data_IF_800015194716
#
_entry.id   IF_800015194716
#
_cell.length_a   1.000
_cell.length_b   1.000
_cell.length_c   1.000
_cell.angle_alpha   90.00
_cell.angle_beta   90.00
_cell.angle_gamma   90.00
#
_symmetry.space_group_name_H-M   'P 1'
#
loop_
_entity.id
_entity.type
_entity.pdbx_description
1 polymer ?
#
# COMPACT_ATOMS: atom_id res chain seq x y z
N UNK A 1 -30.92 -3.15 -11.23
CA UNK A 1 -29.53 -3.35 -10.89
C UNK A 1 -29.22 -2.75 -9.46
N UNK A 2 -28.82 -3.80 -8.31
CA UNK A 2 -28.51 -2.88 -7.26
C UNK A 2 -27.03 -2.44 -7.64
N UNK A 3 -26.98 -1.81 -6.44
CA UNK A 3 -25.48 -0.91 -5.94
C UNK A 3 -24.60 -1.77 -6.68
N UNK A 4 -24.48 -3.06 -5.50
CA UNK A 4 -23.06 -3.99 -5.51
C UNK A 4 -23.26 -4.79 -6.90
N UNK A 5 -24.13 -4.92 -7.19
CA UNK A 5 -24.02 -5.70 -8.39
C UNK A 5 -23.12 -4.93 -9.47
N UNK A 6 -23.01 -3.31 -10.02
CA UNK A 6 -22.86 -2.50 -10.39
C UNK A 6 -21.78 -2.42 -10.31
N UNK A 7 -21.45 -2.35 -9.10
CA UNK A 7 -19.89 -1.72 -8.13
C UNK A 7 -18.98 -3.15 -8.76
N UNK A 8 -19.32 -4.41 -8.68
CA UNK A 8 -18.79 -5.99 -8.74
C UNK A 8 -17.96 -5.78 -10.66
N UNK A 9 -19.37 -5.18 -11.30
CA UNK A 9 -19.18 -5.36 -13.03
C UNK A 9 -18.23 -4.77 -13.13
N UNK A 10 -18.32 -3.24 -12.53
CA UNK A 10 -17.20 -1.98 -12.99
C UNK A 10 -15.75 -2.86 -12.59
N UNK A 11 -15.58 -3.62 -11.10
CA UNK A 11 -14.54 -3.74 -10.74
C UNK A 11 -13.83 -4.78 -11.68
N UNK A 12 -14.55 -6.12 -11.88
CA UNK A 12 -14.03 -6.84 -13.26
C UNK A 12 -13.70 -6.69 -14.13
N UNK A 13 -14.58 -5.26 -15.15
CA UNK A 13 -14.60 -4.37 -16.04
C UNK A 13 -12.81 -4.00 -16.43
N UNK A 14 -12.87 -3.28 -15.68
CA UNK A 14 -11.52 -2.45 -15.25
C UNK A 14 -10.36 -3.40 -15.05
N UNK A 15 -10.27 -4.45 -14.09
CA UNK A 15 -9.50 -6.09 -14.09
C UNK A 15 -9.19 -6.80 -15.74
N UNK A 16 -10.36 -7.16 -15.86
CA UNK A 16 -10.61 -7.73 -17.42
C UNK A 16 -9.56 -6.63 -18.18
N UNK A 17 -9.99 -5.17 -18.90
CA UNK A 17 -8.98 -4.61 -19.51
C UNK A 17 -7.84 -3.98 -19.15
N UNK A 18 -7.70 -4.00 -17.74
CA UNK A 18 -6.12 -3.97 -17.45
C UNK A 18 -5.34 -5.37 -17.94
N UNK A 19 -5.80 -6.29 -17.60
CA UNK A 19 -4.78 -7.64 -17.70
C UNK A 19 -5.25 -8.00 -19.59
N UNK A 20 -6.08 -7.43 -19.99
CA UNK A 20 -6.15 -7.08 -21.74
C UNK A 20 -5.21 -6.74 -21.78
N UNK A 21 -4.88 -5.27 -21.96
CA UNK A 21 -4.13 -4.46 -22.24
C UNK A 21 -2.60 -5.21 -22.16
N UNK A 22 -2.51 -5.30 -21.11
CA UNK A 22 -0.86 -6.25 -20.40
C UNK A 22 -0.69 -7.06 -21.55
N UNK A 23 -1.70 -8.11 -21.32
CA UNK A 23 -1.55 -9.52 -22.56
C UNK A 23 -1.29 -8.86 -23.68
N UNK A 24 -1.97 -7.60 -24.22
CA UNK A 24 -1.92 -7.34 -25.73
C UNK A 24 -0.60 -6.66 -25.37
N UNK A 25 -0.25 -5.75 -24.59
CA UNK A 25 1.33 -5.51 -24.99
C UNK A 25 2.19 -6.38 -24.77
N UNK A 26 2.22 -7.24 -23.61
CA UNK A 26 2.95 -8.56 -23.88
C UNK A 26 3.31 -9.46 -24.94
N UNK A 27 2.14 -9.66 -25.97
CA UNK A 27 2.30 -10.78 -27.08
C UNK A 27 2.43 -9.82 -28.37
N UNK A 28 2.40 -8.60 -28.36
CA UNK A 28 2.86 -7.37 -29.19
C UNK A 28 4.24 -7.10 -29.23
N UNK A 29 5.46 -7.52 -28.06
CA UNK A 29 6.23 -7.06 -27.61
C UNK A 29 7.13 -7.91 -28.56
N UNK A 30 7.77 -7.18 -29.28
CA UNK A 30 8.47 -8.00 -30.65
C UNK A 30 10.04 -8.12 -30.09
N UNK A 31 10.29 -7.60 -29.51
CA UNK A 31 11.65 -7.01 -28.66
C UNK A 31 11.81 -8.55 -27.43
N UNK A 32 11.37 -9.64 -27.31
CA UNK A 32 11.61 -10.53 -26.12
C UNK A 32 13.19 -10.51 -25.99
N UNK A 33 13.72 -11.05 -27.36
CA UNK A 33 15.35 -11.76 -27.46
C UNK A 33 16.19 -10.51 -26.87
N UNK A 34 16.06 -9.17 -26.98
CA UNK A 34 16.66 -8.29 -26.61
C UNK A 34 16.43 -8.28 -25.14
N UNK A 35 15.36 -8.39 -24.84
CA UNK A 35 15.14 -8.29 -23.35
C UNK A 35 15.57 -9.36 -22.20
N UNK A 36 15.90 -10.23 -23.30
CA UNK A 36 16.78 -11.44 -22.38
C UNK A 36 18.01 -11.37 -22.46
N UNK A 37 18.45 -10.61 -23.15
CA UNK A 37 19.39 -10.49 -23.74
C UNK A 37 20.10 -9.06 -22.67
N UNK A 38 19.44 -8.15 -22.50
CA UNK A 38 19.58 -7.24 -21.40
C UNK A 38 19.44 -7.87 -19.88
N UNK A 39 18.52 -8.76 -19.98
CA UNK A 39 18.62 -9.34 -18.07
C UNK A 39 19.93 -10.23 -18.01
N UNK A 40 20.26 -10.68 -19.40
CA UNK A 40 21.73 -11.35 -19.45
C UNK A 40 23.13 -10.79 -19.11
N UNK A 41 22.46 -9.92 -19.96
CA UNK A 41 23.90 -9.17 -19.88
C UNK A 41 24.25 -7.41 -18.65
N UNK A 42 23.13 -8.19 -17.48
CA UNK A 42 23.26 -7.05 -17.08
C UNK A 42 24.43 -6.62 -16.02
N UNK A 43 24.59 -5.50 -15.81
CA UNK A 43 26.01 -5.44 -15.13
C UNK A 43 25.97 -5.51 -13.42
N UNK A 44 26.67 -5.42 -13.00
CA UNK A 44 26.49 -6.10 -11.38
C UNK A 44 26.24 -5.01 -10.38
N UNK A 45 26.21 -3.95 -11.07
CA UNK A 45 25.26 -2.46 -10.16
C UNK A 45 23.49 -2.87 -10.63
N UNK A 46 23.33 -3.40 -11.67
CA UNK A 46 21.64 -3.35 -11.89
C UNK A 46 21.36 -4.97 -10.70
N UNK A 47 22.45 -6.25 -10.87
CA UNK A 47 21.77 -6.72 -9.97
C UNK A 47 22.04 -5.81 -8.46
N UNK A 48 23.18 -5.59 -8.02
CA UNK A 48 22.81 -4.70 -6.65
C UNK A 48 21.58 -4.05 -6.58
N UNK A 49 20.93 -3.14 -7.68
CA UNK A 49 19.95 -2.19 -7.04
C UNK A 49 18.37 -3.39 -6.64
N UNK A 50 18.59 -4.36 -8.06
CA UNK A 50 17.47 -5.52 -7.32
C UNK A 50 17.85 -6.43 -5.74
N UNK A 51 18.82 -6.49 -5.39
CA UNK A 51 19.27 -7.34 -3.92
C UNK A 51 19.00 -6.14 -2.85
N UNK A 52 19.36 -4.76 -3.40
CA UNK A 52 18.86 -3.85 -2.51
C UNK A 52 16.84 -3.36 -2.55
N UNK A 53 17.00 -3.67 -3.32
CA UNK A 53 15.01 -3.33 -3.57
C UNK A 53 14.64 -4.84 -2.82
N UNK A 54 15.13 -5.80 -2.84
CA UNK A 54 14.70 -6.96 -1.98
C UNK A 54 14.84 -6.80 -0.34
N UNK A 55 16.17 -6.21 0.02
CA UNK A 55 16.68 -5.72 1.29
C UNK A 55 15.73 -4.80 1.96
N UNK A 56 15.46 -3.74 0.78
CA UNK A 56 14.73 -3.09 1.42
C UNK A 56 12.69 -3.26 1.86
N UNK A 57 12.37 -4.62 0.98
CA UNK A 57 10.98 -5.57 1.46
C UNK A 57 10.87 -5.73 3.16
N UNK A 58 11.95 -5.94 4.20
CA UNK A 58 11.86 -5.86 5.75
C UNK A 58 11.74 -4.80 6.03
N UNK A 59 12.45 -3.42 5.63
CA UNK A 59 12.28 -2.33 5.86
C UNK A 59 10.94 -1.51 5.66
N UNK A 60 10.13 -2.28 4.67
CA UNK A 60 8.78 -2.08 3.97
C UNK A 60 7.62 -2.29 5.51
N UNK A 61 8.22 -3.76 5.83
CA UNK A 61 7.32 -4.86 6.54
C UNK A 61 7.40 -3.56 7.92
N UNK A 62 8.88 -3.36 8.20
CA UNK A 62 9.25 -3.05 9.58
C UNK A 62 8.21 -1.48 9.88
N UNK A 63 8.16 -0.64 8.56
CA UNK A 63 7.71 0.56 8.64
C UNK A 63 5.71 0.48 8.98
N UNK A 64 5.52 -0.59 8.28
CA UNK A 64 4.32 -0.96 8.56
C UNK A 64 3.60 -1.44 10.09
N UNK A 65 5.09 -2.25 10.33
CA UNK A 65 4.55 -2.90 12.05
C UNK A 65 5.03 -1.40 12.84
N UNK A 66 5.37 -0.66 12.44
CA UNK A 66 5.00 0.39 13.53
C UNK A 66 4.51 1.23 13.34
N UNK A 67 3.75 1.44 12.25
CA UNK A 67 2.38 2.70 11.69
C UNK A 67 1.42 1.70 12.03
N UNK A 68 1.13 0.27 12.31
CA UNK A 68 0.05 -0.27 13.01
C UNK A 68 0.25 -0.46 14.66
N UNK A 69 1.19 -0.46 15.28
CA UNK A 69 1.43 -0.72 16.44
C UNK A 69 1.07 1.14 16.83
N UNK A 70 1.72 1.83 16.37
CA UNK A 70 1.05 3.20 16.94
C UNK A 70 -0.38 3.73 16.37
N UNK A 71 -0.98 2.95 15.63
CA UNK A 71 -2.44 3.00 15.27
C UNK A 71 -3.03 2.36 16.49
N UNK A 72 -3.11 0.68 16.86
CA UNK A 72 -2.94 0.39 17.99
C UNK A 72 -2.56 0.87 19.53
N UNK A 73 -1.27 1.28 19.72
CA UNK A 73 -1.21 1.78 21.06
C UNK A 73 -1.60 3.27 21.67
N UNK A 74 -2.52 4.03 20.39
CA UNK A 74 -2.63 5.20 20.63
C UNK A 74 -2.20 6.07 20.74
N UNK A 75 -2.25 7.66 21.17
CA UNK A 75 -1.04 8.64 21.33
C UNK A 75 -1.48 8.42 23.21
N UNK A 76 0.19 7.62 23.16
CA UNK A 76 0.79 7.73 24.79
C UNK A 76 0.88 9.20 25.61
N UNK A 77 0.40 10.06 24.86
CA UNK A 77 0.38 11.57 25.53
C UNK A 77 -0.75 11.88 26.16
N UNK A 78 -1.99 11.11 26.07
CA UNK A 78 -3.45 11.37 26.58
C UNK A 78 -3.65 10.56 27.40
N UNK A 79 -3.27 9.86 27.40
CA UNK A 79 -3.19 8.76 28.90
C UNK A 79 -2.53 8.59 29.81
N UNK A 80 -1.00 9.68 29.85
CA UNK A 80 -0.27 10.05 30.96
C UNK A 80 -0.94 11.46 32.01
N UNK A 81 -2.26 11.73 31.16
CA UNK A 81 -2.70 13.58 31.58
C UNK A 81 -3.63 12.86 32.84
N UNK A 82 -4.43 11.62 33.10
CA UNK A 82 -5.10 11.19 33.74
C UNK A 82 -5.16 10.23 34.95
N UNK A 83 -3.54 9.95 35.18
CA UNK A 83 -3.02 9.22 36.26
C UNK A 83 -3.99 7.70 36.35
N UNK A 84 -4.23 7.16 35.79
CA UNK A 84 -5.23 5.81 35.33
C UNK A 84 -3.29 5.41 34.78
N UNK A 85 -2.25 5.02 34.69
CA UNK A 85 -1.35 4.92 33.94
C UNK A 85 -1.45 3.22 34.20
N UNK A 86 -1.73 2.72 35.10
CA UNK A 86 -1.62 1.30 35.76
C UNK A 86 -2.29 -0.01 35.02
N UNK A 87 -3.49 0.18 34.16
CA UNK A 87 -4.10 -0.77 33.82
C UNK A 87 -4.06 -1.20 32.66
N UNK A 88 -3.40 -0.14 31.87
CA UNK A 88 -3.27 -0.08 30.43
C UNK A 88 -1.84 -0.30 29.45
N UNK A 89 -1.37 -0.94 30.50
CA UNK A 89 0.23 -1.64 30.49
C UNK A 89 0.63 -2.43 29.32
N UNK A 90 -0.54 -3.51 29.96
CA UNK A 90 -0.84 -5.14 29.52
C UNK A 90 -1.64 -5.17 28.00
N UNK A 91 -2.25 -3.73 27.76
CA UNK A 91 -3.19 -3.85 26.53
C UNK A 91 -2.03 -3.39 25.28
N UNK A 92 -1.09 -3.28 25.78
CA UNK A 92 0.27 -2.26 24.15
C UNK A 92 0.77 -3.42 23.67
N UNK A 93 0.67 -2.90 22.12
CA UNK A 93 1.17 -4.01 21.05
C UNK A 93 3.01 -3.71 21.10
N UNK A 94 3.42 -4.53 21.50
CA UNK A 94 4.91 -4.73 21.29
C UNK A 94 5.22 -5.07 19.93
N UNK A 95 6.59 -3.96 19.47
CA UNK A 95 6.96 -4.12 17.92
C UNK A 95 6.75 -5.29 17.03
N UNK A 96 7.90 -6.52 18.16
CA UNK A 96 7.45 -8.04 17.74
C UNK A 96 6.34 -8.28 17.36
N UNK A 97 5.03 -8.38 18.11
CA UNK A 97 4.14 -8.55 17.78
C UNK A 97 3.40 -7.74 16.61
N UNK A 98 3.25 -6.72 16.45
CA UNK A 98 2.96 -5.99 15.47
C UNK A 98 3.61 -6.05 14.09
N UNK A 99 4.71 -6.46 13.99
CA UNK A 99 5.48 -7.22 12.81
C UNK A 99 5.08 -8.63 12.61
N UNK A 100 4.89 -9.39 13.22
CA UNK A 100 4.23 -10.66 13.23
C UNK A 100 3.01 -10.68 12.52
N UNK A 101 1.84 -9.98 13.57
CA UNK A 101 0.83 -9.90 12.86
C UNK A 101 0.67 -9.15 11.09
N UNK A 102 1.78 -8.14 10.57
CA UNK A 102 1.94 -7.61 9.48
C UNK A 102 2.15 -9.05 8.64
N UNK A 103 3.22 -9.70 9.03
CA UNK A 103 3.40 -10.63 8.04
C UNK A 103 1.76 -11.71 7.57
N UNK A 104 1.64 -12.34 8.89
CA UNK A 104 0.54 -12.48 8.80
C UNK A 104 -0.58 -12.07 7.93
N UNK A 105 -0.98 -10.99 8.26
CA UNK A 105 -1.87 -10.68 7.53
C UNK A 105 -1.88 -10.20 5.56
N UNK A 106 -0.41 -10.00 5.50
CA UNK A 106 -0.28 -10.53 3.86
C UNK A 106 -0.98 -11.64 3.63
N UNK A 107 -0.88 -13.35 3.94
CA UNK A 107 -1.46 -14.01 3.68
C UNK A 107 -3.41 -13.35 3.54
N UNK A 108 -3.87 -13.06 4.05
CA UNK A 108 -5.32 -12.57 3.98
C UNK A 108 -5.33 -11.68 2.85
N UNK A 109 -4.62 -10.60 2.72
CA UNK A 109 -4.53 -9.27 1.62
C UNK A 109 -4.10 -10.21 0.11
N UNK A 110 -3.38 -11.38 0.17
CA UNK A 110 -3.57 -11.87 -1.13
C UNK A 110 -4.69 -11.86 -1.48
N UNK A 111 -5.74 -12.80 -0.77
CA UNK A 111 -6.69 -13.52 -1.48
C UNK A 111 -8.13 -12.60 -1.30
N UNK A 112 -8.06 -11.30 -0.88
CA UNK A 112 -9.22 -10.67 -0.75
C UNK A 112 -8.90 -8.85 -1.16
N UNK A 113 -10.41 -8.47 -1.98
CA UNK A 113 -10.07 -7.54 -3.01
C UNK A 113 -9.76 -6.14 -1.93
N UNK A 114 -9.39 -4.84 -2.68
CA UNK A 114 -8.31 -4.44 -1.73
C UNK A 114 -7.47 -4.71 -0.75
N UNK A 115 -7.13 -5.94 -0.91
CA UNK A 115 -6.41 -6.58 0.98
C UNK A 115 -7.16 -5.67 1.94
N UNK A 116 -8.34 -6.04 1.94
CA UNK A 116 -9.25 -5.61 3.31
C UNK A 116 -9.30 -6.77 4.02
N UNK A 117 -8.92 -8.17 3.90
CA UNK A 117 -8.44 -8.99 4.60
C UNK A 117 -7.29 -8.58 5.28
N UNK A 118 -5.97 -7.64 4.97
CA UNK A 118 -5.06 -7.20 6.31
C UNK A 118 -5.28 -7.02 7.40
N UNK A 119 -6.62 -6.38 7.85
CA UNK A 119 -7.02 -6.01 9.48
C UNK A 119 -7.50 -6.46 9.78
N UNK A 120 -8.78 -7.96 9.48
CA UNK A 120 -9.26 -8.68 9.67
C UNK A 120 -8.35 -9.81 10.28
N UNK A 121 -7.44 -10.27 9.77
CA UNK A 121 -6.30 -11.04 9.75
C UNK A 121 -5.49 -10.46 10.80
N UNK A 122 -5.22 -9.45 10.95
CA UNK A 122 -4.64 -9.35 12.75
C UNK A 122 -5.00 -9.34 13.47
N UNK A 123 -6.68 -9.02 13.43
CA UNK A 123 -7.68 -8.98 14.88
C UNK A 123 -7.71 -10.40 14.72
N UNK A 124 -7.44 -11.29 13.88
CA UNK A 124 -7.11 -12.84 14.42
C UNK A 124 -6.30 -13.47 15.29
N UNK A 125 -5.00 -12.54 15.08
CA UNK A 125 -4.21 -13.12 16.14
C UNK A 125 -3.89 -12.40 17.47
N UNK A 126 -4.61 -11.01 17.05
CA UNK A 126 -4.86 -10.37 18.35
C UNK A 126 -6.00 -11.37 19.62
N UNK A 127 -6.97 -11.91 19.00
CA UNK A 127 -8.02 -12.42 19.61
C UNK A 127 -7.23 -13.75 20.08
N UNK A 128 -6.59 -14.69 19.31
CA UNK A 128 -5.98 -15.41 20.21
C UNK A 128 -4.37 -15.82 20.70
N UNK A 129 -4.00 -14.18 20.81
CA UNK A 129 -2.90 -13.79 22.21
C UNK A 129 -3.67 -13.28 22.94
N UNK A 130 -4.35 -12.87 23.13
CA UNK A 130 -5.04 -11.77 24.11
C UNK A 130 -6.74 -11.97 24.15
N UNK A 131 -7.36 -13.16 24.12
CA UNK A 131 -8.66 -13.12 24.18
C UNK A 131 -9.10 -13.20 25.92
N UNK A 132 -8.02 -13.43 26.45
CA UNK A 132 -8.18 -13.30 27.61
C UNK A 132 -8.53 -12.35 28.58
N UNK A 133 -7.70 -11.28 27.79
CA UNK A 133 -7.26 -9.63 28.48
C UNK A 133 -8.07 -8.89 27.94
N UNK A 134 -8.76 -9.14 26.74
CA UNK A 134 -9.26 -7.80 26.28
C UNK A 134 -11.02 -8.14 25.98
N UNK A 135 -11.06 -9.72 25.90
CA UNK A 135 -12.60 -9.97 25.05
C UNK A 135 -12.78 -9.17 23.49
N UNK A 136 -13.17 -10.44 22.76
CA UNK A 136 -13.71 -10.24 22.02
C UNK A 136 -14.26 -9.04 21.05
N UNK A 137 -15.13 -8.64 21.93
CA UNK A 137 -15.94 -7.57 21.85
C UNK A 137 -15.37 -6.30 21.48
N UNK A 138 -14.45 -5.79 22.33
CA UNK A 138 -13.76 -4.91 22.13
C UNK A 138 -12.00 -5.00 20.61
N UNK A 139 -12.02 -5.90 21.32
CA UNK A 139 -10.36 -6.12 20.01
C UNK A 139 -11.13 -5.68 18.45
N UNK A 140 -12.42 -6.66 17.94
CA UNK A 140 -12.93 -6.82 16.90
C UNK A 140 -13.12 -4.85 15.98
N UNK A 141 -14.39 -4.20 16.91
CA UNK A 141 -14.42 -2.49 16.45
C UNK A 141 -13.21 -1.90 16.38
N UNK A 142 -12.15 -2.39 17.50
CA UNK A 142 -11.01 -1.65 17.75
C UNK A 142 -10.02 -1.72 16.04
N UNK A 143 -10.11 -3.10 16.06
CA UNK A 143 -9.09 -3.44 14.66
C UNK A 143 -9.61 -2.86 13.75
N UNK A 144 -10.89 -3.16 13.26
CA UNK A 144 -11.80 -2.35 12.21
C UNK A 144 -11.49 -0.57 12.00
N UNK A 145 -11.44 -0.08 13.12
CA UNK A 145 -11.72 1.46 13.15
C UNK A 145 -10.13 1.51 13.15
N UNK A 146 -9.30 0.80 13.44
CA UNK A 146 -7.84 1.25 13.18
C UNK A 146 -6.75 1.19 12.13
N UNK A 147 -7.61 -0.24 11.26
CA UNK A 147 -7.35 -0.42 9.82
C UNK A 147 -7.87 0.58 8.96
N UNK A 148 -9.28 1.52 9.27
CA UNK A 148 -10.44 2.09 8.53
C UNK A 148 -8.80 3.51 8.58
N UNK A 149 -8.33 4.25 9.85
CA UNK A 149 -7.71 4.60 9.75
C UNK A 149 -6.13 4.94 8.71
N UNK A 150 -5.59 3.56 9.25
CA UNK A 150 -4.58 3.43 8.40
C UNK A 150 -4.25 3.44 7.34
N UNK A 151 -5.66 2.68 6.29
CA UNK A 151 -6.57 2.80 4.93
C UNK A 151 -6.22 4.42 4.77
N UNK A 152 -7.14 5.33 5.28
CA UNK A 152 -7.28 6.57 5.31
C UNK A 152 -5.78 7.15 4.81
N UNK A 153 -5.00 6.98 5.90
CA UNK A 153 -4.21 7.57 5.72
C UNK A 153 -2.71 7.72 4.70
N UNK A 154 -2.92 6.21 4.20
CA UNK A 154 -2.07 5.74 3.64
C UNK A 154 -2.39 6.44 2.24
N UNK A 155 -4.14 6.00 1.79
CA UNK A 155 -4.59 6.98 0.63
C UNK A 155 -3.96 8.26 0.69
N UNK A 156 -4.18 8.96 1.81
CA UNK A 156 -3.98 10.72 1.80
C UNK A 156 -2.85 10.97 1.66
N UNK A 157 -1.71 10.03 1.90
CA UNK A 157 -0.40 10.08 1.67
C UNK A 157 0.24 10.22 0.61
N UNK A 158 -0.68 9.06 -0.56
CA UNK A 158 -0.03 8.64 -1.66
C UNK A 158 -1.10 10.11 -2.58
N UNK A 159 -2.34 10.37 -2.21
CA UNK A 159 -2.98 11.44 -3.46
C UNK A 159 -2.22 13.05 -2.86
N UNK A 160 -1.57 13.13 -1.74
CA UNK A 160 -0.72 14.32 -1.43
C UNK A 160 0.16 14.64 -2.47
N UNK A 161 0.67 13.27 -2.21
CA UNK A 161 1.91 13.25 -3.27
C UNK A 161 1.76 13.32 -4.72
N UNK A 162 1.21 11.81 -4.92
CA UNK A 162 0.60 12.38 -6.51
C UNK A 162 -0.17 13.13 -7.27
N UNK A 163 -0.70 14.11 -6.66
CA UNK A 163 -1.81 15.31 -7.07
C UNK A 163 -0.56 16.75 -7.68
N UNK A 164 0.35 16.87 -6.63
CA UNK A 164 1.54 18.24 -7.23
C UNK A 164 2.35 17.58 -8.33
N UNK A 165 2.15 15.50 -8.44
CA UNK A 165 3.43 15.29 -9.45
C UNK A 165 2.74 15.32 -10.59
N UNK A 166 0.90 14.69 -10.45
CA UNK A 166 0.63 15.20 -11.62
C UNK A 166 0.55 16.67 -12.65
N UNK A 167 0.48 17.74 -11.63
CA UNK A 167 0.48 19.38 -11.79
C UNK A 167 1.85 19.51 -12.41
N UNK A 168 2.80 18.94 -11.94
CA UNK A 168 4.28 19.38 -12.31
C UNK A 168 4.52 18.63 -13.75
N UNK A 169 4.13 17.66 -13.97
CA UNK A 169 4.85 16.86 -14.98
C UNK A 169 3.49 15.89 -15.79
N UNK A 170 2.08 16.15 -15.36
CA UNK A 170 0.95 15.07 -16.33
C UNK A 170 0.08 15.50 -17.37
N UNK A 171 0.72 16.45 -18.23
CA UNK A 171 0.21 17.13 -19.32
C UNK A 171 -0.62 15.92 -20.06
N UNK A 172 -0.38 15.12 -20.17
CA UNK A 172 -1.11 14.15 -20.60
C UNK A 172 -2.09 13.53 -20.07
N UNK A 173 -2.12 13.57 -18.88
CA UNK A 173 -3.56 13.58 -17.93
C UNK A 173 -4.25 14.30 -17.92
N UNK A 174 -3.92 16.09 -18.03
CA UNK A 174 -4.35 17.12 -17.73
C UNK A 174 -5.09 17.81 -19.02
N UNK A 175 -4.98 16.50 -20.32
CA UNK A 175 -5.52 17.29 -21.46
C UNK A 175 -7.31 16.69 -21.55
N UNK A 176 -6.98 15.49 -20.29
CA UNK A 176 -9.36 15.22 -19.96
C UNK A 176 -9.60 16.12 -19.12
N UNK A 177 -9.89 17.31 -18.48
CA UNK A 177 -10.22 17.97 -17.57
C UNK A 177 -10.92 17.23 -16.37
N UNK A 178 -11.80 16.66 -16.59
CA UNK A 178 -12.51 15.51 -15.59
C UNK A 178 -11.74 14.93 -14.45
N UNK A 179 -10.33 14.53 -14.91
CA UNK A 179 -9.57 14.13 -13.68
C UNK A 179 -9.44 14.62 -12.48
N UNK A 180 -9.54 15.94 -12.56
CA UNK A 180 -9.76 16.82 -11.50
C UNK A 180 -10.57 17.09 -10.51
N UNK A 181 -11.87 17.05 -11.17
CA UNK A 181 -12.57 16.58 -10.40
C UNK A 181 -12.91 15.52 -9.26
N UNK A 182 -12.56 14.56 -10.18
CA UNK A 182 -12.19 13.20 -9.45
C UNK A 182 -11.38 13.08 -7.92
N UNK A 183 -10.31 13.57 -8.15
CA UNK A 183 -9.22 13.50 -7.41
C UNK A 183 -9.48 14.82 -6.60
N UNK A 184 -9.98 15.93 -7.15
CA UNK A 184 -10.84 16.95 -6.29
C UNK A 184 -11.91 16.17 -5.15
N UNK A 185 -12.70 15.65 -5.71
CA UNK A 185 -13.39 14.47 -4.32
C UNK A 185 -13.11 13.67 -4.02
N UNK A 186 -11.94 12.95 -4.31
CA UNK A 186 -11.34 12.10 -3.56
C UNK A 186 -10.65 12.53 -2.30
N UNK A 187 -9.88 13.60 -2.66
CA UNK A 187 -8.99 14.07 -1.73
C UNK A 187 -9.92 15.09 -0.36
N UNK A 188 -11.20 15.50 -0.92
CA UNK A 188 -12.10 16.41 0.05
C UNK A 188 -13.03 14.97 0.68
N UNK A 189 -13.18 14.01 0.34
CA UNK A 189 -13.95 13.04 0.73
C UNK A 189 -12.58 12.50 2.32
N UNK A 190 -11.33 12.23 1.74
CA UNK A 190 -10.31 12.03 2.64
C UNK A 190 -10.27 12.56 3.47
N UNK A 191 -10.15 13.97 3.50
CA UNK A 191 -9.51 15.08 4.39
C UNK A 191 -11.33 15.02 5.28
N UNK A 192 -12.56 15.16 5.13
CA UNK A 192 -13.35 15.18 5.65
C UNK A 192 -13.08 13.76 6.68
N UNK A 193 -13.21 12.98 5.82
CA UNK A 193 -13.14 11.69 6.72
C UNK A 193 -11.81 11.52 7.97
N UNK A 194 -11.02 12.07 8.07
CA UNK A 194 -10.19 12.16 8.53
C UNK A 194 -9.82 13.24 9.79
N UNK A 195 -10.67 14.32 9.33
CA UNK A 195 -11.08 15.66 10.21
C UNK A 195 -12.62 14.84 11.04
N UNK A 196 -13.30 14.23 10.55
CA UNK A 196 -14.59 13.28 11.33
C UNK A 196 -14.31 12.15 12.26
N UNK A 197 -13.18 11.53 11.90
CA UNK A 197 -12.46 10.03 12.54
C UNK A 197 -12.51 10.19 13.67
N UNK A 198 -11.76 10.89 15.06
CA UNK A 198 -11.91 11.53 15.77
C UNK A 198 -13.49 11.13 16.91
N UNK A 199 -14.18 11.93 15.95
CA UNK A 199 -15.32 11.78 16.59
C UNK A 199 -16.90 10.69 16.02
N UNK A 200 -16.45 10.00 14.76
CA UNK A 200 -17.07 8.36 14.49
C UNK A 200 -16.51 8.11 14.98
N UNK A 201 -15.20 7.60 15.40
CA UNK A 201 -14.28 6.14 15.87
C UNK A 201 -14.54 6.24 17.61
N UNK A 202 -15.23 7.05 18.51
CA UNK A 202 -14.67 7.51 19.70
C UNK A 202 -14.87 6.37 20.48
N UNK A 203 -16.51 5.85 19.98
CA UNK A 203 -17.33 4.51 20.88
C UNK A 203 -16.32 3.12 20.68
N UNK A 204 -15.51 3.14 19.50
CA UNK A 204 -14.10 2.69 19.42
C UNK A 204 -12.91 2.22 19.20
N UNK A 205 -12.54 3.41 19.43
CA UNK A 205 -10.95 3.15 19.54
C UNK A 205 -10.89 4.84 20.02
N UNK A 206 -9.54 4.99 20.46
CA UNK A 206 -9.37 6.45 20.58
C UNK A 206 -8.49 7.01 19.47
N UNK A 207 -9.13 8.15 19.01
CA UNK A 207 -8.16 8.28 17.83
C UNK A 207 -8.63 9.73 17.80
N UNK A 208 -7.50 10.51 17.78
CA UNK A 208 -6.95 11.78 18.38
C UNK A 208 -6.22 12.39 16.63
N UNK A 209 -6.40 13.56 16.82
CA UNK A 209 -5.89 14.44 15.60
C UNK A 209 -4.20 14.16 15.65
N UNK A 210 -3.38 13.72 16.37
CA UNK A 210 -2.10 13.95 16.79
C UNK A 210 -1.54 12.53 16.75
N UNK A 211 -2.83 11.14 16.58
CA UNK A 211 -2.04 10.54 16.20
C UNK A 211 -2.38 10.10 14.74
N UNK A 212 -3.78 10.05 13.95
CA UNK A 212 -3.80 11.06 12.75
C UNK A 212 -2.33 11.41 12.06
N UNK A 213 -1.81 12.77 12.01
CA UNK A 213 -1.14 13.18 11.73
C UNK A 213 0.40 12.46 11.89
N UNK A 214 1.16 11.63 13.10
CA UNK A 214 1.80 10.57 12.67
C UNK A 214 1.80 9.77 11.97
N UNK A 215 0.35 8.98 11.68
CA UNK A 215 -0.10 7.85 10.90
C UNK A 215 0.26 8.46 9.66
N UNK A 216 0.06 9.79 9.22
CA UNK A 216 -0.12 10.16 8.00
C UNK A 216 1.99 10.49 7.58
N UNK A 217 2.49 10.78 8.40
CA UNK A 217 3.75 10.69 8.28
C UNK A 217 4.53 9.50 8.58
N UNK A 218 3.83 8.49 9.04
CA UNK A 218 4.51 7.05 8.95
C UNK A 218 4.47 6.37 7.28
N UNK A 219 2.93 6.81 6.97
CA UNK A 219 2.52 6.71 5.74
C UNK A 219 3.46 6.99 4.56
N UNK A 220 3.52 8.65 4.54
CA UNK A 220 4.44 9.12 3.73
C UNK A 220 6.14 8.85 3.56
N UNK A 221 6.43 8.18 4.80
CA UNK A 221 8.10 7.51 4.70
C UNK A 221 8.36 6.23 3.91
N UNK A 222 6.45 5.33 4.17
CA UNK A 222 6.46 3.85 3.44
C UNK A 222 6.40 4.23 2.23
N UNK A 223 5.92 5.53 1.86
CA UNK A 223 5.14 5.56 0.43
C UNK A 223 6.85 5.92 -0.20
N UNK A 224 7.75 7.01 0.13
CA UNK A 224 9.13 7.29 -0.11
C UNK A 224 9.41 5.53 -0.21
N UNK A 225 9.80 4.62 0.85
CA UNK A 225 10.60 3.62 0.39
C UNK A 225 9.84 2.79 -0.84
N UNK A 226 8.77 2.82 -0.99
CA UNK A 226 8.01 2.13 -2.46
C UNK A 226 8.61 2.86 -3.41
N UNK A 227 8.72 4.14 -3.62
CA UNK A 227 9.34 4.61 -4.85
C UNK A 227 10.64 4.16 -4.82
N UNK A 228 11.40 4.20 -3.54
CA UNK A 228 12.69 4.15 -4.21
C UNK A 228 12.98 2.50 -4.16
N UNK A 229 12.45 1.40 -3.88
CA UNK A 229 12.41 -0.09 -4.57
C UNK A 229 11.89 0.18 -5.81
N UNK A 230 10.64 0.58 -6.40
CA UNK A 230 10.46 0.83 -7.69
C UNK A 230 11.44 1.78 -8.78
N UNK A 231 12.16 2.67 -8.42
CA UNK A 231 13.15 3.33 -8.82
C UNK A 231 14.20 2.27 -9.13
N UNK A 232 14.55 1.62 -8.11
CA UNK A 232 15.76 0.48 -8.20
C UNK A 232 15.43 -0.74 -9.30
N UNK A 233 13.93 -1.32 -8.84
CA UNK A 233 14.17 -2.13 -10.17
C UNK A 233 13.64 -1.30 -11.48
N UNK A 234 13.08 -0.05 -11.41
CA UNK A 234 12.96 0.27 -13.08
C UNK A 234 14.61 0.84 -13.40
N UNK A 235 15.11 1.19 -12.72
CA UNK A 235 16.54 1.41 -13.36
C UNK A 235 17.32 0.12 -13.42
N UNK A 236 17.19 -0.98 -12.69
CA UNK A 236 17.67 -1.99 -13.02
C UNK A 236 16.95 -2.96 -14.39
N UNK A 237 16.26 -2.42 -14.77
CA UNK A 237 15.53 -2.66 -15.63
C UNK A 237 15.58 -1.80 -17.09
N UNK A 238 16.37 -0.82 -16.86
CA UNK A 238 16.51 0.42 -17.77
C UNK A 238 15.46 0.63 -17.90
N UNK A 239 14.49 0.74 -17.53
CA UNK A 239 13.03 1.74 -17.48
C UNK A 239 13.20 2.82 -17.03
N UNK A 240 14.54 3.37 -16.53
CA UNK A 240 14.43 4.75 -15.56
C UNK A 240 15.87 5.11 -15.55
N UNK A 241 15.08 6.73 -15.90
CA UNK A 241 16.08 7.83 -15.51
C UNK A 241 16.11 8.80 -14.41
N UNK A 242 17.17 9.21 -13.54
CA UNK A 242 17.34 9.85 -12.20
C UNK A 242 16.76 11.27 -12.80
N UNK A 243 15.87 11.64 -13.52
CA UNK A 243 15.73 12.85 -13.49
C UNK A 243 14.71 13.34 -12.84
N UNK A 244 14.30 14.51 -12.79
CA UNK A 244 13.14 15.43 -11.52
C UNK A 244 11.91 14.84 -12.33
N UNK A 245 11.61 14.78 -13.55
CA UNK A 245 10.37 14.26 -14.32
C UNK A 245 9.73 13.33 -13.95
N UNK A 246 11.22 12.42 -13.65
CA UNK A 246 10.66 10.61 -13.65
C UNK A 246 10.69 10.18 -12.18
N UNK A 247 11.22 11.10 -11.61
CA UNK A 247 10.86 11.31 -10.22
C UNK A 247 9.36 11.13 -9.49
N UNK A 248 8.58 11.94 -10.37
CA UNK A 248 7.09 13.09 -10.32
C UNK A 248 6.74 11.40 -10.94
N UNK A 249 7.12 10.59 -11.76
CA UNK A 249 6.15 9.90 -12.38
C UNK A 249 6.16 8.36 -11.63
N UNK A 250 6.76 8.24 -10.67
CA UNK A 250 7.04 7.55 -9.55
C UNK A 250 5.71 7.49 -8.50
N UNK A 251 5.21 8.82 -8.11
CA UNK A 251 4.47 9.30 -7.48
C UNK A 251 3.13 9.16 -8.41
N UNK A 252 2.75 9.27 -9.37
CA UNK A 252 1.78 9.39 -10.73
C UNK A 252 1.34 8.07 -10.11
N UNK A 253 2.17 6.79 -10.61
CA UNK A 253 2.44 5.76 -10.92
C UNK A 253 1.52 5.09 -9.40
N UNK A 254 1.91 4.89 -8.47
CA UNK A 254 1.15 4.86 -6.74
C UNK A 254 0.29 5.79 -7.02
N UNK A 255 -0.51 6.66 -7.35
CA UNK A 255 -1.43 7.69 -7.27
C UNK A 255 -2.63 6.59 -8.16
N UNK A 256 -2.22 6.18 -9.53
CA UNK A 256 -3.27 5.75 -10.32
C UNK A 256 -3.41 4.30 -10.01
N UNK A 257 -2.29 3.62 -9.31
CA UNK A 257 -2.47 2.39 -9.20
C UNK A 257 -3.48 2.32 -7.62
N UNK A 258 -3.69 3.21 -7.03
CA UNK A 258 -4.49 3.51 -5.64
C UNK A 258 -5.74 3.64 -6.28
N UNK A 259 -5.69 4.64 -6.71
CA UNK A 259 -7.45 4.86 -7.30
C UNK A 259 -8.06 3.79 -8.41
N UNK A 260 -7.60 2.82 -8.62
CA UNK A 260 -7.98 2.58 -9.96
C UNK A 260 -8.40 1.09 -8.88
N UNK A 261 -9.76 0.74 -9.45
CA UNK A 261 -10.43 -0.67 -8.49
C UNK A 261 -9.53 -1.91 -8.99
N UNK A 262 -8.99 -2.58 -8.01
CA UNK A 262 -8.82 -4.06 -8.45
C UNK A 262 -9.05 -5.46 -7.70
N UNK A 263 -9.04 -5.99 -8.08
CA UNK A 263 -9.47 -7.86 -7.62
C UNK A 263 -7.65 -7.95 -7.57
N UNK A 264 -7.70 -9.21 -6.54
CA UNK A 264 -6.11 -9.37 -5.97
C UNK A 264 -5.56 -10.21 -7.58
N UNK A 265 -6.22 -10.81 -8.46
CA UNK A 265 -6.07 -11.43 -9.46
C UNK A 265 -5.33 -10.87 -10.58
N UNK A 266 -6.45 -9.61 -10.79
CA UNK A 266 -5.78 -8.25 -11.37
C UNK A 266 -4.87 -7.03 -11.00
N UNK A 267 -4.09 -7.60 -9.64
CA UNK A 267 -3.58 -6.57 -9.54
C UNK A 267 -1.99 -6.04 -9.91
N UNK A 268 -1.97 -7.67 -10.74
CA UNK A 268 -0.81 -7.47 -11.33
C UNK A 268 -1.15 -7.09 -12.61
N UNK A 269 -2.02 -7.14 -13.25
CA UNK A 269 -2.21 -6.40 -14.16
C UNK A 269 -2.06 -5.53 -14.55
N UNK A 270 -2.72 -4.25 -13.16
CA UNK A 270 -3.17 -2.63 -12.86
C UNK A 270 -1.62 -2.34 -13.01
N UNK A 271 -1.47 -3.17 -12.23
CA UNK A 271 0.35 -2.69 -11.92
C UNK A 271 0.90 -2.49 -13.22
N UNK A 272 1.19 -3.61 -13.41
CA UNK A 272 2.01 -3.53 -15.01
C UNK A 272 1.46 -2.28 -16.55
N UNK A 273 0.13 -2.40 -16.15
CA UNK A 273 -0.54 -1.78 -16.93
C UNK A 273 -0.28 -0.46 -16.89
N UNK A 274 -0.46 0.54 -15.80
CA UNK A 274 -0.21 1.66 -15.52
C UNK A 274 1.39 1.82 -15.65
N UNK A 275 2.47 1.06 -15.03
CA UNK A 275 3.80 1.40 -15.55
C UNK A 275 4.07 1.55 -17.15
N UNK A 276 3.31 1.02 -17.99
CA UNK A 276 3.83 0.91 -18.97
C UNK A 276 3.37 2.44 -19.53
N UNK A 277 1.86 2.39 -19.10
CA UNK A 277 1.37 3.97 -19.23
C UNK A 277 2.02 5.22 -18.88
N UNK A 278 2.86 5.52 -17.50
CA UNK A 278 3.31 6.28 -17.14
C UNK A 278 5.13 6.10 -17.24
N UNK A 279 5.61 4.98 -17.31
CA UNK A 279 7.34 4.74 -17.72
C UNK A 279 7.78 4.72 -19.34
N UNK A 280 6.56 4.59 -20.27
CA UNK A 280 6.44 4.52 -21.86
C UNK A 280 6.99 3.04 -22.13
N UNK A 281 7.42 2.19 -21.52
CA UNK A 281 8.76 0.82 -21.87
C UNK A 281 7.75 -0.98 -21.30
N UNK A 282 7.49 -1.31 -21.57
CA UNK A 282 7.38 -3.24 -21.06
C UNK A 282 8.21 -3.08 -20.04
N UNK A 283 8.95 -3.13 -20.62
CA UNK A 283 10.49 -3.29 -19.15
C UNK A 283 9.60 -2.85 -17.71
N UNK A 284 9.11 -1.16 -17.54
CA UNK A 284 8.11 -0.81 -16.88
C UNK A 284 7.18 -1.87 -16.41
N UNK A 285 6.36 -2.42 -17.25
CA UNK A 285 5.62 -3.43 -16.55
C UNK A 285 6.65 -4.92 -15.84
N UNK A 286 7.24 -5.03 -16.08
CA UNK A 286 8.26 -6.49 -15.52
C UNK A 286 8.70 -5.94 -14.16
N UNK A 287 9.06 -4.65 -14.06
CA UNK A 287 9.66 -3.69 -12.60
C UNK A 287 7.85 -3.74 -11.89
N UNK A 288 6.90 -3.07 -12.55
CA UNK A 288 5.62 -2.99 -12.17
C UNK A 288 5.30 -4.54 -11.02
N UNK A 289 5.60 -5.43 -12.06
CA UNK A 289 5.16 -6.95 -11.35
C UNK A 289 6.02 -7.87 -10.56
N UNK A 290 7.67 -7.51 -10.79
CA UNK A 290 8.20 -8.08 -9.77
C UNK A 290 8.42 -7.17 -8.37
N UNK A 291 8.30 -5.71 -8.58
CA UNK A 291 8.15 -4.97 -7.61
C UNK A 291 6.84 -5.84 -6.44
N UNK A 292 5.63 -6.04 -7.27
CA UNK A 292 4.09 -7.01 -6.19
C UNK A 292 4.94 -8.02 -5.93
N UNK A 293 6.00 -8.98 -6.23
CA UNK A 293 6.35 -10.44 -5.80
C UNK A 293 6.75 -10.44 -4.78
N UNK A 294 8.05 -9.09 -4.85
CA UNK A 294 8.78 -8.67 -4.37
C UNK A 294 7.85 -7.78 -2.73
N UNK A 295 7.03 -7.48 -3.04
CA UNK A 295 6.58 -6.98 -1.51
C UNK A 295 5.34 -7.36 -0.96
N UNK A 296 4.48 -8.15 -2.08
CA UNK A 296 3.66 -9.11 -1.61
C UNK A 296 3.55 -10.53 -1.40
N UNK A 297 4.57 -11.32 -2.34
CA UNK A 297 4.56 -12.75 -2.33
C UNK A 297 5.92 -13.38 -1.00
N UNK A 298 6.69 -12.82 -1.37
CA UNK A 298 8.07 -12.74 -0.29
C UNK A 298 7.85 -12.17 0.60
N UNK A 299 6.95 -11.60 1.57
CA UNK A 299 6.52 -11.27 3.31
C UNK A 299 5.28 -12.65 3.44
N UNK A 300 4.73 -13.28 2.39
CA UNK A 300 3.79 -14.36 2.16
C UNK A 300 4.54 -15.47 2.54
N UNK A 301 5.57 -15.69 2.36
CA UNK A 301 6.52 -16.94 2.51
C UNK A 301 7.83 -16.56 3.93
N UNK A 302 8.01 -14.94 4.02
CA UNK A 302 8.57 -14.75 5.20
C UNK A 302 7.65 -15.38 6.65
N UNK A 303 6.39 -15.12 6.41
CA UNK A 303 5.72 -15.92 7.66
C UNK A 303 6.04 -16.93 8.33
N UNK A 304 5.99 -18.33 7.42
CA UNK A 304 6.71 -19.19 7.87
C UNK A 304 7.67 -19.53 8.68
N UNK A 305 8.49 -18.86 8.39
CA UNK A 305 9.72 -18.23 9.28
C UNK A 305 9.24 -17.62 11.01
N UNK A 306 8.45 -16.93 10.38
CA UNK A 306 7.90 -16.11 12.28
C UNK A 306 7.07 -17.02 13.05
N UNK A 307 6.32 -18.37 12.22
CA UNK A 307 5.38 -18.74 12.65
C UNK A 307 5.68 -19.71 14.27
N UNK A 308 7.20 -20.26 13.92
CA UNK A 308 7.62 -21.02 15.18
C UNK A 308 8.43 -20.51 16.50
N UNK A 309 8.06 -19.16 16.69
CA UNK A 309 8.27 -18.97 18.05
C UNK A 309 6.71 -18.22 18.77
#
# INVERSE_FOLDING_TARGET
MDKKTLYHIVEWAVALAACAFLGYKLVTFEDYPALWESLRSMAWQQYLALGLCVALMPVNMAIEAWRWRTLWNGDATLNGANGEANELTDERLTFKEAHRQVYYSKLAGVITPWRLGEYPARGVLLTNERMNELGSERIWPRVLAMGAVGSATMTFAIVLAGVPAIMANGEWLMANGEWWIAVGVILLLLVVGLALAPRLLRQYAEVSYGLIIKSVGQSLVRLICWCVQLALVLWALEAFSFQPSAISSLFIYYLLVTITPNVPIAEVGVRGAWAIVVFGSVNAAFAGVLLWVINTLLPCLGWFFFRKK
#
